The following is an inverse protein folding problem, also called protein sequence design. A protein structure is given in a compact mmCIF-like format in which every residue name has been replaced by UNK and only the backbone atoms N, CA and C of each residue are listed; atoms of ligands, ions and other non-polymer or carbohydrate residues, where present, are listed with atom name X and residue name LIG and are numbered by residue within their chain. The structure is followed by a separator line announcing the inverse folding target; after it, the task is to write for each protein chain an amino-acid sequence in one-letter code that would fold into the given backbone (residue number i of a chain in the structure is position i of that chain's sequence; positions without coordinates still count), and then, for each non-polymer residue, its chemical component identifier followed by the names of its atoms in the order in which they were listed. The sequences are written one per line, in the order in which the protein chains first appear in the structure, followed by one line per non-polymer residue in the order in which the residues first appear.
data_IF_095682366569
#
_entry.id   IF_095682366569
#
_cell.length_a   1.000
_cell.length_b   1.000
_cell.length_c   1.000
_cell.angle_alpha   90.00
_cell.angle_beta   90.00
_cell.angle_gamma   90.00
#
_symmetry.space_group_name_H-M   'P 1'
#
loop_
_entity.id
_entity.type
_entity.pdbx_description
1 polymer ?
#
# COMPACT_ATOMS: atom_id res chain seq x y z
N UNK A 1 10.86 26.28 28.78
CA UNK A 1 10.94 25.25 29.61
C UNK A 1 9.69 24.56 30.18
N UNK A 2 9.06 23.89 29.25
CA UNK A 2 7.96 22.79 29.29
C UNK A 2 7.92 22.02 29.94
N UNK A 3 7.38 22.20 31.65
CA UNK A 3 7.36 21.23 32.24
C UNK A 3 6.09 20.29 31.98
N UNK A 4 6.72 18.74 31.24
CA UNK A 4 5.40 17.75 30.99
C UNK A 4 4.79 17.55 32.39
N UNK A 5 3.86 17.77 32.73
CA UNK A 5 2.93 17.09 33.90
C UNK A 5 2.82 15.89 33.72
N UNK A 6 3.73 15.04 34.63
CA UNK A 6 3.26 13.61 34.62
C UNK A 6 2.12 13.06 35.06
N UNK A 7 1.29 12.72 34.36
CA UNK A 7 0.25 12.31 33.99
C UNK A 7 0.15 11.36 36.04
N UNK A 8 -1.11 11.38 36.93
CA UNK A 8 -0.83 10.98 38.04
C UNK A 8 -0.76 9.69 38.53
N UNK A 9 -0.39 9.00 37.56
CA UNK A 9 0.23 8.01 38.01
C UNK A 9 1.95 7.12 37.14
N UNK A 10 2.46 8.04 36.88
CA UNK A 10 3.83 8.16 36.54
C UNK A 10 4.52 6.81 35.60
N UNK A 11 3.12 6.11 35.23
CA UNK A 11 3.08 4.84 33.87
C UNK A 11 3.63 5.19 32.67
N UNK A 12 4.84 4.43 31.59
CA UNK A 12 5.21 5.34 30.31
C UNK A 12 3.70 4.36 29.18
N UNK A 13 3.31 5.11 28.31
CA UNK A 13 2.00 4.81 27.47
C UNK A 13 2.52 3.20 26.96
N UNK A 14 2.00 2.15 27.60
CA UNK A 14 1.51 0.96 26.99
C UNK A 14 0.79 1.21 25.64
N UNK A 15 1.60 -0.19 24.30
CA UNK A 15 0.76 -0.06 23.30
C UNK A 15 1.15 -1.59 23.09
N UNK A 16 0.16 -2.03 23.99
CA UNK A 16 -0.01 -3.43 23.79
C UNK A 16 -0.89 -4.01 23.42
N UNK A 17 -2.44 -3.51 23.41
CA UNK A 17 -3.26 -3.57 22.41
C UNK A 17 -3.15 -3.33 20.93
N UNK A 18 -2.46 -2.41 20.82
CA UNK A 18 -2.21 -1.80 19.21
C UNK A 18 -1.41 -2.96 18.83
N UNK A 19 -0.47 -3.26 19.01
CA UNK A 19 0.88 -4.21 18.91
C UNK A 19 -0.15 -5.48 18.62
N UNK A 20 -1.39 -5.88 19.62
CA UNK A 20 -1.82 -7.13 19.21
C UNK A 20 -2.98 -6.74 17.69
N UNK A 21 -3.82 -5.98 18.09
CA UNK A 21 -5.08 -5.61 16.98
C UNK A 21 -3.89 -5.58 15.62
N UNK A 22 -2.97 -4.35 15.64
CA UNK A 22 -2.07 -4.26 14.09
C UNK A 22 -1.94 -5.76 13.14
N UNK A 23 -1.31 -6.78 14.12
CA UNK A 23 -1.01 -7.95 13.45
C UNK A 23 -2.68 -8.48 12.71
N UNK A 24 -3.41 -8.39 13.70
CA UNK A 24 -4.70 -8.83 13.26
C UNK A 24 -5.26 -8.62 12.39
N UNK A 25 -5.50 -7.27 12.12
CA UNK A 25 -5.96 -6.39 10.89
C UNK A 25 -4.85 -6.63 9.43
N UNK A 26 -3.63 -6.63 10.01
CA UNK A 26 -3.10 -6.81 8.58
C UNK A 26 -3.26 -8.45 8.13
N UNK A 27 -3.10 -9.39 9.04
CA UNK A 27 -3.65 -10.42 8.42
C UNK A 27 -4.64 -10.70 7.93
N UNK A 28 -5.67 -9.79 8.01
CA UNK A 28 -7.33 -9.65 7.44
C UNK A 28 -6.90 -9.26 6.10
N UNK A 29 -6.41 -7.81 6.27
CA UNK A 29 -5.96 -6.90 4.90
C UNK A 29 -5.16 -8.06 3.66
N UNK A 30 -4.19 -9.14 4.28
CA UNK A 30 -3.21 -9.50 3.23
C UNK A 30 -4.37 -11.04 2.97
N UNK A 31 -5.18 -11.33 3.73
CA UNK A 31 -5.67 -12.78 3.61
C UNK A 31 -7.31 -12.46 2.34
N UNK A 32 -7.77 -10.77 2.68
CA UNK A 32 -8.28 -10.04 1.49
C UNK A 32 -8.06 -9.88 0.39
N UNK A 33 -6.52 -9.60 0.10
CA UNK A 33 -5.71 -9.25 -0.83
C UNK A 33 -5.58 -10.46 -1.09
N UNK A 34 -5.29 -11.30 -1.07
CA UNK A 34 -4.69 -13.33 -1.42
C UNK A 34 -6.06 -13.46 -2.36
N UNK A 35 -7.35 -13.59 -1.47
CA UNK A 35 -8.65 -13.80 -1.91
C UNK A 35 -9.06 -12.92 -2.97
N UNK A 36 -8.57 -11.47 -3.06
CA UNK A 36 -9.19 -10.78 -4.32
C UNK A 36 -8.74 -11.33 -5.55
N UNK A 37 -7.17 -11.13 -5.36
CA UNK A 37 -7.05 -11.54 -6.22
C UNK A 37 -6.94 -12.88 -7.02
N UNK A 38 -6.77 -13.94 -6.29
CA UNK A 38 -7.44 -15.43 -6.16
C UNK A 38 -8.67 -15.52 -7.38
N UNK A 39 -9.24 -15.08 -7.15
CA UNK A 39 -10.68 -14.92 -7.75
C UNK A 39 -10.96 -14.24 -9.45
N UNK A 40 -9.40 -13.69 -9.42
CA UNK A 40 -9.45 -12.91 -10.98
C UNK A 40 -8.40 -13.92 -11.64
N UNK A 41 -6.89 -14.25 -10.93
CA UNK A 41 -6.13 -15.05 -11.02
C UNK A 41 -5.93 -15.44 -12.67
N UNK A 42 -6.75 -16.49 -12.73
CA UNK A 42 -6.83 -17.51 -14.17
C UNK A 42 -7.00 -16.80 -15.28
N UNK A 43 -7.77 -15.92 -15.36
CA UNK A 43 -8.35 -14.65 -16.30
C UNK A 43 -7.26 -13.77 -16.52
N UNK A 44 -6.24 -13.45 -15.50
CA UNK A 44 -5.10 -12.77 -15.51
C UNK A 44 -3.81 -12.89 -15.85
N UNK A 45 -3.42 -14.09 -15.36
CA UNK A 45 -1.99 -14.60 -15.25
C UNK A 45 -2.38 -16.22 -15.26
N UNK A 46 -3.30 -16.78 -15.36
CA UNK A 46 -3.26 -18.32 -15.81
C UNK A 46 -2.66 -18.64 -17.49
N UNK A 47 -2.64 -19.95 -17.38
CA UNK A 47 -2.05 -20.05 -18.80
C UNK A 47 -2.89 -19.98 -20.23
N UNK A 48 -4.50 -19.74 -19.97
CA UNK A 48 -5.04 -19.24 -20.73
C UNK A 48 -5.42 -17.54 -20.56
N UNK A 49 -5.10 -17.07 -19.29
CA UNK A 49 -5.48 -15.70 -19.38
C UNK A 49 -4.50 -14.19 -19.95
N UNK A 50 -4.82 -13.10 -19.90
CA UNK A 50 -4.27 -12.40 -20.31
C UNK A 50 -2.79 -12.05 -20.64
N UNK A 51 -2.10 -12.43 -19.22
CA UNK A 51 -0.55 -12.25 -19.13
C UNK A 51 -0.10 -13.68 -18.34
N UNK A 52 0.01 -14.61 -19.45
CA UNK A 52 0.40 -16.22 -18.39
C UNK A 52 1.74 -15.85 -18.17
N UNK A 53 1.59 -15.87 -16.99
CA UNK A 53 2.95 -15.97 -15.74
C UNK A 53 4.49 -16.77 -15.95
N UNK A 54 3.83 -18.08 -17.30
CA UNK A 54 4.87 -18.71 -17.75
C UNK A 54 5.54 -17.85 -18.88
N UNK A 55 5.12 -17.24 -19.15
CA UNK A 55 5.66 -16.30 -20.39
C UNK A 55 6.47 -15.22 -20.15
N UNK A 56 5.93 -14.86 -18.90
CA UNK A 56 6.70 -13.63 -18.35
C UNK A 56 8.17 -14.91 -18.02
N UNK A 57 8.37 -16.34 -17.17
CA UNK A 57 9.43 -16.37 -17.07
C UNK A 57 10.00 -17.05 -18.08
N UNK A 58 9.79 -17.39 -19.14
CA UNK A 58 10.29 -17.68 -20.47
C UNK A 58 11.08 -16.62 -20.83
N UNK A 59 10.25 -15.60 -20.82
CA UNK A 59 11.12 -14.60 -21.55
C UNK A 59 12.08 -13.90 -20.97
N UNK A 60 12.25 -14.03 -19.77
CA UNK A 60 13.30 -13.68 -18.97
C UNK A 60 14.35 -14.72 -19.02
N UNK A 61 14.24 -15.83 -18.93
CA UNK A 61 15.36 -16.96 -19.36
C UNK A 61 15.83 -16.83 -20.82
N UNK A 62 15.24 -16.25 -21.43
CA UNK A 62 15.55 -16.03 -23.77
C UNK A 62 16.44 -14.90 -22.95
N UNK A 63 16.02 -13.62 -22.63
CA UNK A 63 16.76 -12.65 -21.95
C UNK A 63 18.05 -12.51 -21.94
N UNK A 64 18.50 -13.52 -20.30
CA UNK A 64 19.85 -14.21 -19.70
C UNK A 64 20.53 -14.92 -20.67
N UNK A 65 20.13 -15.53 -21.82
CA UNK A 65 20.65 -16.63 -22.95
C UNK A 65 20.86 -15.90 -23.79
N UNK A 66 20.59 -15.02 -24.64
CA UNK A 66 20.63 -13.84 -25.58
C UNK A 66 21.78 -12.86 -25.31
N UNK A 67 21.25 -12.50 -24.30
CA UNK A 67 22.55 -11.56 -23.20
C UNK A 67 23.89 -12.25 -22.47
N UNK A 68 24.17 -12.96 -22.81
CA UNK A 68 25.09 -13.65 -22.21
C UNK A 68 25.51 -12.84 -20.27
N UNK A 69 23.95 -12.41 -20.34
CA UNK A 69 24.09 -12.01 -19.11
C UNK A 69 24.59 -12.64 -17.75
N UNK A 70 25.73 -12.16 -16.42
CA UNK A 70 25.68 -13.45 -15.09
C UNK A 70 24.76 -12.66 -14.32
N UNK A 71 23.44 -12.39 -14.49
CA UNK A 71 22.56 -11.79 -13.78
C UNK A 71 21.50 -12.95 -13.35
N UNK A 72 21.40 -13.26 -11.96
CA UNK A 72 20.77 -14.17 -11.36
C UNK A 72 18.97 -14.07 -11.83
N UNK A 73 18.60 -14.70 -12.45
CA UNK A 73 16.77 -15.17 -12.68
C UNK A 73 15.89 -15.00 -11.40
N UNK A 74 16.40 -14.85 -10.50
CA UNK A 74 15.92 -14.68 -8.96
C UNK A 74 16.09 -13.31 -8.67
N UNK A 75 17.06 -12.68 -8.96
CA UNK A 75 17.20 -11.25 -8.95
C UNK A 75 16.61 -10.31 -10.23
N UNK A 76 16.01 -10.94 -10.84
CA UNK A 76 15.07 -10.42 -12.05
C UNK A 76 13.61 -10.67 -11.31
N UNK A 77 13.23 -11.93 -11.25
CA UNK A 77 11.98 -12.14 -10.48
C UNK A 77 12.24 -13.42 -9.43
N UNK A 78 11.96 -12.40 -8.26
CA UNK A 78 11.99 -12.88 -6.86
C UNK A 78 10.93 -13.98 -7.23
N UNK A 79 10.06 -15.04 -7.52
CA UNK A 79 9.56 -15.58 -7.40
C UNK A 79 9.80 -17.16 -7.23
N UNK A 80 8.30 -17.98 -5.97
CA UNK A 80 8.65 -19.28 -6.12
C UNK A 80 8.73 -20.00 -7.27
N UNK A 81 7.84 -19.64 -8.23
CA UNK A 81 7.23 -20.16 -9.68
C UNK A 81 8.19 -20.55 -10.28
N UNK A 82 9.57 -20.19 -10.37
CA UNK A 82 10.82 -21.02 -11.01
C UNK A 82 11.19 -22.52 -10.01
N UNK A 83 10.25 -23.27 -9.18
CA UNK A 83 10.79 -24.04 -8.34
C UNK A 83 8.96 -24.87 -9.16
N UNK A 84 9.75 -26.60 -9.55
CA UNK A 84 8.52 -27.18 -9.89
C UNK A 84 7.45 -27.60 -8.99
N UNK A 85 7.86 -27.48 -7.67
CA UNK A 85 6.90 -28.02 -6.88
C UNK A 85 5.78 -26.66 -6.62
N UNK A 86 6.37 -25.23 -7.18
CA UNK A 86 5.03 -24.43 -7.18
C UNK A 86 4.48 -24.18 -8.66
N UNK A 87 4.95 -24.61 -9.89
CA UNK A 87 4.24 -24.70 -11.48
C UNK A 87 2.64 -24.41 -11.27
N UNK A 88 2.30 -24.77 -10.31
CA UNK A 88 0.87 -24.38 -9.67
C UNK A 88 0.66 -23.35 -9.02
N UNK A 89 0.20 -21.89 -9.83
CA UNK A 89 0.45 -20.64 -8.91
C UNK A 89 -1.01 -20.69 -8.02
N UNK A 90 -1.60 -21.03 -7.77
CA UNK A 90 -3.07 -21.81 -6.70
C UNK A 90 -2.37 -22.37 -5.72
N UNK A 91 -1.36 -23.00 -5.74
CA UNK A 91 -0.77 -23.68 -4.60
C UNK A 91 0.10 -22.27 -3.86
N UNK A 92 1.12 -21.10 -4.60
CA UNK A 92 1.00 -20.33 -3.52
C UNK A 92 -0.37 -19.15 -3.11
N UNK A 93 -1.20 -19.78 -3.78
CA UNK A 93 -2.14 -18.56 -3.32
C UNK A 93 -2.70 -19.36 -1.87
N UNK A 94 -2.91 -20.46 -2.11
CA UNK A 94 -3.67 -21.49 -0.98
C UNK A 94 -2.62 -21.27 0.43
N UNK A 95 -1.54 -21.34 -0.07
CA UNK A 95 -0.50 -20.91 1.43
C UNK A 95 -0.33 -19.89 1.81
N UNK A 96 -0.50 -18.75 1.15
CA UNK A 96 -0.92 -17.07 1.14
C UNK A 96 -1.93 -17.37 2.32
N UNK A 97 -3.37 -17.72 1.93
CA UNK A 97 -4.35 -17.64 2.68
C UNK A 97 -4.30 -18.61 3.84
N UNK A 98 -3.66 -19.68 3.53
CA UNK A 98 -2.94 -20.13 5.26
C UNK A 98 -1.86 -19.19 6.30
N UNK A 99 -1.54 -18.95 5.34
CA UNK A 99 -0.48 -17.75 6.43
C UNK A 99 -1.27 -16.57 6.65
N UNK A 100 -2.41 -15.94 5.85
CA UNK A 100 -3.09 -14.83 6.30
C UNK A 100 -3.65 -15.37 7.54
N UNK A 101 -4.60 -16.18 7.68
CA UNK A 101 -5.04 -16.77 8.31
C UNK A 101 -4.73 -17.12 9.86
N UNK A 102 -3.17 -17.45 9.80
CA UNK A 102 -2.05 -17.84 10.88
C UNK A 102 -1.89 -16.15 11.73
N UNK A 103 -1.46 -15.47 10.74
CA UNK A 103 -1.21 -14.20 11.00
C UNK A 103 -2.50 -13.52 12.01
N UNK A 104 -3.85 -13.47 11.25
CA UNK A 104 -4.94 -12.70 11.69
C UNK A 104 -5.04 -13.62 12.64
N UNK A 105 -5.40 -14.93 13.10
CA UNK A 105 -5.33 -15.71 14.43
C UNK A 105 -4.03 -15.71 15.28
N UNK A 106 -3.28 -14.94 14.99
CA UNK A 106 -1.85 -14.93 15.51
C UNK A 106 -1.46 -16.22 16.20
N UNK A 107 -0.88 -16.96 15.43
CA UNK A 107 -0.17 -17.91 15.52
C UNK A 107 1.34 -17.38 14.63
N UNK A 108 2.25 -18.01 15.33
CA UNK A 108 3.74 -17.69 14.70
C UNK A 108 3.76 -16.32 14.00
N UNK A 109 3.01 -15.09 14.55
CA UNK A 109 2.72 -14.12 13.74
C UNK A 109 3.85 -13.41 12.54
N UNK A 110 5.51 -13.16 13.36
CA UNK A 110 6.45 -13.09 12.62
C UNK A 110 6.64 -14.35 11.58
N UNK A 111 6.40 -15.35 11.45
CA UNK A 111 6.83 -15.95 10.58
C UNK A 111 5.38 -16.37 9.88
N UNK A 112 4.67 -16.13 10.06
CA UNK A 112 2.82 -15.65 8.87
C UNK A 112 3.35 -14.66 8.33
N UNK A 113 3.75 -13.35 8.91
CA UNK A 113 3.97 -12.26 8.14
C UNK A 113 5.40 -12.59 7.16
N UNK A 114 6.39 -13.29 7.31
CA UNK A 114 6.94 -13.47 6.37
C UNK A 114 6.74 -14.51 5.33
N UNK A 115 6.05 -15.55 5.28
CA UNK A 115 5.50 -16.46 4.63
C UNK A 115 4.41 -15.61 3.69
N UNK A 116 3.51 -14.96 4.42
CA UNK A 116 2.85 -13.90 3.65
C UNK A 116 3.51 -12.80 2.48
N UNK A 117 4.63 -12.56 3.29
CA UNK A 117 5.36 -11.77 2.21
C UNK A 117 6.20 -11.91 0.89
N UNK A 118 6.91 -13.58 0.99
CA UNK A 118 7.29 -14.53 0.22
C UNK A 118 5.77 -14.52 -0.64
N UNK A 119 5.25 -15.57 -0.85
CA UNK A 119 4.20 -15.56 -1.34
C UNK A 119 3.42 -14.68 -2.15
N UNK A 120 2.73 -13.30 -1.70
CA UNK A 120 3.01 -12.36 -2.46
C UNK A 120 3.81 -11.56 -3.09
N UNK A 121 5.04 -11.03 -2.78
CA UNK A 121 5.94 -11.12 -3.51
C UNK A 121 5.93 -12.04 -4.83
N UNK A 122 5.81 -13.32 -5.21
CA UNK A 122 6.08 -14.60 -5.97
C UNK A 122 4.92 -14.17 -6.95
N UNK A 123 3.63 -13.56 -6.85
CA UNK A 123 2.73 -13.49 -7.16
C UNK A 123 2.62 -11.61 -7.71
N UNK A 124 3.08 -11.25 -6.83
CA UNK A 124 3.31 -9.33 -7.52
C UNK A 124 3.98 -9.66 -8.63
N UNK A 125 5.22 -10.33 -8.60
CA UNK A 125 6.17 -9.60 -9.61
C UNK A 125 6.13 -10.35 -11.32
N UNK A 126 5.57 -11.61 -10.54
CA UNK A 126 4.72 -11.98 -12.44
C UNK A 126 3.67 -11.77 -12.69
N UNK A 127 2.48 -10.68 -11.64
CA UNK A 127 1.54 -10.40 -12.04
C UNK A 127 0.97 -8.72 -12.79
N UNK A 128 2.04 -8.49 -13.48
CA UNK A 128 2.20 -7.25 -14.10
C UNK A 128 1.49 -7.57 -15.47
N UNK A 129 0.53 -6.37 -15.68
CA UNK A 129 0.64 -5.36 -15.41
C UNK A 129 -0.38 -4.93 -13.93
N UNK A 130 -1.21 -6.15 -13.85
CA UNK A 130 -1.85 -6.19 -12.94
C UNK A 130 -1.68 -6.05 -11.25
N UNK A 131 -0.55 -6.20 -10.85
CA UNK A 131 0.03 -6.16 -9.49
C UNK A 131 1.50 -5.00 -9.62
N UNK A 132 1.16 -4.13 -10.12
CA UNK A 132 2.12 -2.83 -10.37
C UNK A 132 1.42 -1.92 -9.23
N UNK A 133 0.60 -1.52 -9.00
CA UNK A 133 -0.06 -0.60 -8.37
C UNK A 133 0.55 -0.61 -6.70
N UNK A 134 0.04 1.08 -6.24
CA UNK A 134 0.60 0.94 -5.09
C UNK A 134 0.05 0.84 -4.04
N UNK A 135 -1.43 0.23 -3.60
CA UNK A 135 -1.60 -0.76 -2.85
C UNK A 135 -1.01 -2.21 -2.58
N UNK A 136 -0.37 -2.78 -3.92
CA UNK A 136 -0.06 -3.86 -3.72
C UNK A 136 1.46 -3.76 -3.18
N UNK A 137 2.21 -2.63 -3.61
CA UNK A 137 3.44 -2.52 -3.06
C UNK A 137 3.75 -1.97 -1.68
N UNK A 138 3.00 -1.20 -1.57
CA UNK A 138 2.23 -0.82 0.07
C UNK A 138 1.94 -1.85 0.88
N UNK A 139 1.12 -3.13 0.68
CA UNK A 139 1.31 -4.33 1.30
C UNK A 139 2.53 -4.73 1.22
N UNK A 140 3.37 -4.99 0.66
CA UNK A 140 4.55 -5.61 0.64
C UNK A 140 5.67 -5.08 1.67
N UNK A 141 5.62 -3.60 1.29
CA UNK A 141 6.37 -3.19 1.92
C UNK A 141 5.82 -2.80 3.41
N UNK A 142 4.84 -2.98 3.95
CA UNK A 142 4.39 -3.13 5.74
C UNK A 142 4.19 -4.68 5.85
N UNK A 143 4.05 -5.99 5.33
CA UNK A 143 4.77 -7.13 5.66
C UNK A 143 6.17 -6.92 5.91
N UNK A 144 7.22 -6.35 5.09
CA UNK A 144 8.39 -6.37 5.49
C UNK A 144 8.88 -6.24 6.48
N UNK A 145 8.52 -4.45 6.61
CA UNK A 145 8.80 -3.70 7.60
C UNK A 145 8.62 -4.15 8.97
N UNK A 146 6.72 -4.44 8.90
CA UNK A 146 6.48 -5.38 9.89
C UNK A 146 7.15 -6.16 10.74
N UNK A 147 7.89 -7.08 10.05
CA UNK A 147 8.76 -8.15 10.86
C UNK A 147 9.37 -8.41 12.40
N UNK A 148 9.57 -7.06 12.44
CA UNK A 148 10.49 -6.54 13.39
C UNK A 148 9.51 -6.27 14.90
N UNK A 149 8.52 -5.58 14.18
CA UNK A 149 7.36 -5.34 15.08
C UNK A 149 6.27 -6.45 15.53
N UNK A 150 6.33 -7.82 14.38
CA UNK A 150 5.25 -8.09 14.92
C UNK A 150 6.30 -9.31 15.86
N UNK A 151 5.43 -10.37 17.16
CA UNK A 151 6.33 -10.90 18.35
C UNK A 151 6.65 -12.14 17.73
N UNK A 152 7.86 -13.07 18.10
CA UNK A 152 8.34 -14.09 17.88
C UNK A 152 8.25 -14.99 18.66
N UNK A 153 6.52 -15.26 18.82
CA UNK A 153 6.20 -16.54 19.98
C UNK A 153 4.94 -17.40 18.89
N UNK A 154 4.83 -18.22 19.79
CA UNK A 154 3.54 -19.58 19.46
C UNK A 154 2.94 -19.04 19.01
N UNK A 155 2.08 -18.10 19.97
CA UNK A 155 0.30 -17.51 19.67
C UNK A 155 0.92 -16.07 20.37
N UNK A 156 0.24 -15.36 19.68
CA UNK A 156 -0.22 -14.02 20.48
C UNK A 156 -1.60 -13.92 20.96
N UNK A 157 -1.85 -13.58 21.98
CA UNK A 157 -3.00 -13.00 22.39
C UNK A 157 -3.24 -12.06 23.57
N UNK A 158 -4.31 -11.45 23.51
CA UNK A 158 -4.59 -9.99 23.86
C UNK A 158 -4.58 -10.24 25.50
N UNK A 159 -4.67 -11.54 26.21
CA UNK A 159 -4.52 -11.87 27.67
C UNK A 159 -3.27 -12.08 28.01
N UNK A 160 -2.46 -12.10 27.08
CA UNK A 160 -0.37 -12.22 27.13
C UNK A 160 0.27 -11.14 26.67
N UNK A 161 -0.41 -9.66 26.99
CA UNK A 161 0.64 -8.73 26.66
C UNK A 161 1.99 -8.63 26.24
N UNK A 162 2.34 -8.60 25.33
CA UNK A 162 3.94 -8.83 24.65
C UNK A 162 4.35 -7.30 24.32
N UNK A 163 5.14 -6.73 24.78
CA UNK A 163 6.11 -5.39 24.76
C UNK A 163 6.03 -5.35 23.18
N UNK A 164 5.76 -4.50 22.64
CA UNK A 164 6.75 -4.33 21.24
C UNK A 164 7.77 -3.46 21.31
N UNK A 165 8.96 -3.31 20.34
CA UNK A 165 9.97 -3.03 20.00
C UNK A 165 9.68 -1.30 19.91
N UNK A 166 10.36 -0.12 20.85
CA UNK A 166 9.38 0.81 20.52
C UNK A 166 10.12 1.50 19.14
N UNK A 167 11.52 0.89 18.29
CA UNK A 167 12.23 1.11 17.57
C UNK A 167 11.73 0.51 16.08
N UNK A 168 10.89 -0.44 16.47
CA UNK A 168 10.29 -1.77 15.79
C UNK A 168 8.64 -0.48 15.24
N UNK A 169 8.49 0.15 16.02
CA UNK A 169 7.09 0.68 15.91
C UNK A 169 7.52 2.02 15.59
N UNK A 170 8.34 2.44 15.84
CA UNK A 170 9.07 3.69 15.11
C UNK A 170 9.06 3.65 13.61
N UNK A 171 9.74 2.04 13.33
CA UNK A 171 9.36 1.90 11.83
C UNK A 171 8.56 1.89 11.15
N UNK A 172 7.48 1.38 11.91
CA UNK A 172 5.69 1.08 10.93
C UNK A 172 5.34 2.91 11.08
N UNK A 173 5.39 3.47 11.58
CA UNK A 173 5.03 5.25 11.81
C UNK A 173 5.96 6.08 11.03
N UNK A 174 6.98 5.63 10.20
CA UNK A 174 7.90 6.01 9.23
C UNK A 174 7.31 5.84 7.90
N UNK A 175 6.78 4.58 8.01
CA UNK A 175 6.09 4.21 6.68
C UNK A 175 4.83 5.20 6.39
N UNK A 176 3.86 4.76 7.61
CA UNK A 176 3.06 5.88 7.50
C UNK A 176 3.42 7.08 7.26
N UNK A 177 4.55 7.66 7.95
CA UNK A 177 4.31 9.00 7.19
C UNK A 177 5.14 9.57 6.24
N UNK A 178 6.01 9.01 5.69
CA UNK A 178 6.53 8.49 3.88
C UNK A 178 5.08 8.72 3.29
N UNK A 179 4.23 7.60 3.33
CA UNK A 179 3.09 7.23 2.65
C UNK A 179 2.33 8.91 2.68
N UNK A 180 1.91 9.09 3.67
CA UNK A 180 1.47 10.61 3.83
C UNK A 180 2.18 11.43 2.91
N UNK A 181 3.34 11.93 3.82
CA UNK A 181 4.02 13.18 2.98
C UNK A 181 4.17 12.88 1.31
N UNK A 182 4.49 11.91 1.01
CA UNK A 182 4.92 11.78 -0.63
C UNK A 182 3.53 11.74 -1.20
N UNK A 183 2.53 11.73 -0.52
CA UNK A 183 1.09 11.29 -1.24
C UNK A 183 0.62 13.20 -1.13
N UNK A 184 1.06 13.98 -0.27
CA UNK A 184 0.99 15.01 -0.68
C UNK A 184 1.52 16.59 -0.85
N UNK A 185 3.21 15.96 -0.69
CA UNK A 185 4.41 16.54 -1.83
C UNK A 185 4.00 16.93 -3.25
N UNK A 186 3.27 15.53 -3.86
CA UNK A 186 3.48 15.59 -5.29
C UNK A 186 2.35 16.03 -5.92
N UNK A 187 1.42 16.06 -5.30
CA UNK A 187 -0.05 17.02 -5.50
C UNK A 187 0.76 18.72 -5.83
N UNK A 188 1.84 19.05 -5.73
CA UNK A 188 2.43 20.00 -5.47
C UNK A 188 3.33 20.37 -6.21
N UNK A 189 3.80 19.50 -6.69
CA UNK A 189 5.37 19.18 -7.63
C UNK A 189 5.11 18.70 -9.08
N UNK A 190 3.92 18.18 -9.32
CA UNK A 190 3.83 17.35 -10.25
C UNK A 190 2.75 18.22 -11.11
N UNK A 191 2.68 18.44 -12.62
CA UNK A 191 2.27 19.09 -13.36
C UNK A 191 1.81 18.69 -14.47
N UNK A 192 0.47 19.07 -15.38
CA UNK A 192 -0.19 18.61 -16.62
C UNK A 192 0.68 19.18 -17.78
N UNK A 193 0.66 18.61 -18.98
CA UNK A 193 1.60 18.86 -20.52
C UNK A 193 1.21 20.76 -20.41
N UNK A 194 0.13 21.17 -20.09
CA UNK A 194 0.11 22.48 -19.97
C UNK A 194 0.37 23.17 -18.87
N UNK A 195 1.27 22.87 -18.31
CA UNK A 195 1.86 23.23 -17.23
C UNK A 195 0.74 23.57 -16.02
N UNK A 196 -0.69 23.15 -16.20
CA UNK A 196 -1.36 23.57 -14.99
C UNK A 196 -1.50 22.87 -13.71
N UNK A 197 -1.67 22.86 -12.70
CA UNK A 197 -2.33 22.17 -11.95
C UNK A 197 -3.20 22.07 -10.84
N UNK A 198 -4.46 21.31 -11.51
CA UNK A 198 -5.37 21.48 -10.42
C UNK A 198 -5.53 21.34 -8.92
N UNK A 199 -4.29 20.45 -8.57
CA UNK A 199 -4.22 20.59 -6.39
C UNK A 199 -4.32 22.31 -6.13
N UNK A 200 -3.13 22.33 -6.53
CA UNK A 200 -2.75 23.79 -6.50
C UNK A 200 -3.86 24.47 -6.72
N UNK A 201 -4.42 24.89 -7.70
CA UNK A 201 -5.36 25.36 -8.25
C UNK A 201 -7.22 25.12 -7.39
N UNK A 202 -6.88 24.67 -6.64
CA UNK A 202 -8.18 23.63 -5.64
C UNK A 202 -9.34 23.61 -6.50
N UNK A 203 -9.42 22.82 -7.76
CA UNK A 203 -9.99 22.52 -8.59
C UNK A 203 -9.86 21.13 -8.93
N UNK A 204 -9.20 20.02 -8.06
CA UNK A 204 -9.06 18.71 -8.53
C UNK A 204 -10.31 17.97 -7.50
N UNK A 205 -10.83 18.27 -7.28
CA UNK A 205 -12.17 17.69 -6.68
C UNK A 205 -13.26 18.08 -7.49
N UNK A 206 -13.23 19.17 -8.50
CA UNK A 206 -14.30 19.27 -9.75
C UNK A 206 -14.43 18.24 -10.26
N UNK A 207 -13.33 17.72 -10.51
CA UNK A 207 -12.94 16.30 -11.61
C UNK A 207 -12.66 15.09 -10.54
N UNK A 208 -12.49 14.74 -9.47
CA UNK A 208 -11.51 13.68 -9.51
C UNK A 208 -13.29 12.62 -9.32
N UNK A 209 -14.41 13.53 -8.17
CA UNK A 209 -15.76 12.36 -8.28
C UNK A 209 -15.63 11.34 -8.77
N UNK A 210 -15.56 11.68 -10.44
CA UNK A 210 -16.02 11.02 -11.97
C UNK A 210 -14.99 10.63 -12.83
N UNK A 211 -13.75 11.30 -12.93
CA UNK A 211 -12.42 10.83 -13.57
C UNK A 211 -11.84 9.60 -12.79
N UNK A 212 -12.38 9.34 -11.41
CA UNK A 212 -11.57 8.55 -10.97
C UNK A 212 -11.92 7.14 -11.53
N UNK A 213 -10.68 5.82 -11.50
CA UNK A 213 -10.90 4.76 -12.18
C UNK A 213 -12.27 3.66 -12.15
N UNK A 214 -12.69 3.61 -10.78
CA UNK A 214 -13.98 3.18 -10.17
C UNK A 214 -15.00 4.52 -9.33
N UNK A 215 -15.45 5.11 -9.86
CA UNK A 215 -16.49 5.91 -8.67
C UNK A 215 -17.38 5.50 -7.98
N UNK A 216 -17.26 5.71 -6.27
CA UNK A 216 -18.16 5.47 -5.53
C UNK A 216 -19.61 5.22 -5.53
N UNK A 217 -20.81 4.65 -5.31
CA UNK A 217 -21.65 5.36 -5.31
C UNK A 217 -22.50 6.30 -4.75
N UNK A 218 -21.71 7.11 -3.79
CA UNK A 218 -21.65 8.15 -3.00
C UNK A 218 -21.35 9.45 -3.81
N UNK A 219 -20.10 9.31 -4.82
CA UNK A 219 -19.32 9.88 -5.42
C UNK A 219 -20.09 11.35 -6.30
N UNK A 220 -21.32 10.89 -7.04
CA UNK A 220 -21.84 11.84 -7.24
C UNK A 220 -23.03 12.93 -6.29
N UNK A 221 -23.04 12.24 -5.25
CA UNK A 221 -23.67 13.43 -4.10
C UNK A 221 -22.59 14.29 -3.75
N UNK A 222 -21.26 13.71 -3.51
CA UNK A 222 -20.38 14.52 -3.03
C UNK A 222 -19.46 15.39 -4.13
N UNK A 223 -19.75 15.11 -5.16
CA UNK A 223 -19.49 16.00 -5.98
C UNK A 223 -20.92 16.99 -6.18
N UNK A 224 -22.14 16.90 -6.15
CA UNK A 224 -23.07 18.04 -6.13
C UNK A 224 -22.41 18.79 -4.56
N UNK A 225 -22.14 18.43 -3.56
CA UNK A 225 -21.80 19.49 -3.04
C UNK A 225 -21.57 20.79 -3.49
N UNK A 226 -21.46 22.11 -3.03
CA UNK A 226 -21.51 23.49 -2.76
C UNK A 226 -19.75 23.41 -3.13
N UNK A 227 -18.96 24.27 -3.66
CA UNK A 227 -17.71 24.56 -4.24
C UNK A 227 -16.56 24.72 -3.38
N UNK A 228 -17.46 25.20 -2.04
CA UNK A 228 -16.91 25.41 -0.44
C UNK A 228 -16.20 24.40 0.31
N UNK A 229 -17.15 23.65 -0.06
CA UNK A 229 -17.18 21.81 0.89
C UNK A 229 -15.60 21.29 0.09
N UNK A 230 -15.23 21.47 -1.21
CA UNK A 230 -14.28 20.94 -1.77
C UNK A 230 -13.02 21.83 -1.58
N UNK A 231 -12.94 23.42 -1.32
CA UNK A 231 -12.08 24.37 -1.04
C UNK A 231 -11.56 23.77 0.45
N UNK A 232 -12.48 23.33 1.28
CA UNK A 232 -12.11 23.18 2.90
C UNK A 232 -11.40 21.59 2.96
N UNK A 233 -12.53 21.08 1.91
CA UNK A 233 -12.00 19.28 2.08
C UNK A 233 -10.34 19.06 1.32
N UNK A 234 -9.71 19.68 0.40
CA UNK A 234 -8.78 19.98 -0.31
C UNK A 234 -7.87 20.29 0.93
N UNK A 235 -8.15 22.00 2.15
CA UNK A 235 -7.33 22.03 2.75
C UNK A 235 -7.32 21.02 3.80
N UNK A 236 -8.00 20.36 4.59
CA UNK A 236 -7.86 19.29 5.31
C UNK A 236 -7.05 18.43 5.17
N UNK A 237 -7.16 17.80 3.49
CA UNK A 237 -6.70 16.92 3.06
C UNK A 237 -4.90 17.45 2.85
N UNK A 238 -4.14 18.43 2.93
CA UNK A 238 -3.13 18.97 2.76
C UNK A 238 -2.32 18.94 4.54
N UNK A 239 -3.46 19.25 5.23
CA UNK A 239 -2.80 19.66 6.36
C UNK A 239 -3.06 18.29 7.13
N UNK A 240 -3.49 17.35 6.69
CA UNK A 240 -3.88 15.69 7.52
C UNK A 240 -2.58 14.75 6.53
N UNK A 241 -2.32 15.03 5.14
CA UNK A 241 -1.15 14.53 4.80
C UNK A 241 0.33 15.18 4.99
N UNK A 242 0.30 16.41 5.33
CA UNK A 242 2.26 16.81 5.34
C UNK A 242 2.11 17.07 6.69
N UNK A 243 1.01 17.90 7.39
CA UNK A 243 1.38 18.21 8.59
C UNK A 243 1.21 17.45 9.69
N UNK A 244 -0.22 16.54 9.53
CA UNK A 244 0.08 15.53 11.01
C UNK A 244 0.91 14.42 10.76
N UNK A 245 1.87 14.19 9.53
CA UNK A 245 2.62 13.10 10.19
C UNK A 245 3.82 13.81 11.37
N UNK A 246 4.35 15.01 11.23
CA UNK A 246 5.56 15.23 12.08
C UNK A 246 4.75 14.96 13.65
N UNK A 247 2.89 15.18 13.56
CA UNK A 247 2.71 14.86 15.26
C UNK A 247 2.83 13.23 15.31
N UNK A 248 2.72 12.44 14.37
CA UNK A 248 3.44 11.04 14.53
C UNK A 248 4.18 10.84 15.93
N UNK A 249 5.15 11.68 16.20
CA UNK A 249 6.18 11.18 17.02
C UNK A 249 6.07 12.65 18.21
N UNK A 250 5.47 13.33 18.06
CA UNK A 250 5.19 13.89 19.23
C UNK A 250 4.30 13.70 20.66
N UNK A 251 4.25 13.99 21.81
CA UNK A 251 3.57 13.70 22.73
C UNK A 251 2.80 13.52 22.56
N UNK A 252 1.75 12.94 23.50
CA UNK A 252 0.54 12.06 23.24
C UNK A 252 -0.82 12.56 22.51
N UNK A 253 -0.84 13.54 23.18
CA UNK A 253 -2.02 14.47 22.44
C UNK A 253 -2.14 14.61 21.23
N UNK A 254 -1.12 14.80 20.76
CA UNK A 254 -0.29 15.41 19.19
C UNK A 254 -0.76 13.87 18.10
N UNK A 255 -0.36 12.87 18.93
CA UNK A 255 -0.19 11.47 18.39
C UNK A 255 -1.99 11.08 18.05
N UNK A 256 -2.56 11.46 19.49
CA UNK A 256 -3.98 10.97 19.27
C UNK A 256 -4.75 11.90 17.73
N UNK A 257 -4.66 13.30 18.09
CA UNK A 257 -4.91 14.03 17.37
C UNK A 257 -4.41 14.07 15.90
N UNK A 258 -3.34 13.59 15.67
CA UNK A 258 -2.71 12.57 14.18
C UNK A 258 -3.60 11.70 13.82
N UNK A 259 -3.72 10.32 14.93
CA UNK A 259 -4.54 9.26 14.77
C UNK A 259 -5.93 9.30 14.18
N UNK A 260 -6.62 10.66 14.84
CA UNK A 260 -8.03 11.14 14.50
C UNK A 260 -8.06 11.64 12.91
N UNK A 261 -7.00 12.20 12.44
CA UNK A 261 -6.54 13.31 11.61
C UNK A 261 -6.81 12.43 10.54
N UNK A 262 -5.75 10.74 10.19
CA UNK A 262 -5.57 10.25 9.53
C UNK A 262 -6.72 8.94 9.31
N UNK A 263 -7.20 8.79 10.24
CA UNK A 263 -8.92 7.72 10.12
C UNK A 263 -9.50 8.64 9.53
N UNK A 264 -10.04 9.92 10.07
CA UNK A 264 -10.90 10.68 8.85
C UNK A 264 -10.69 10.60 7.31
N UNK A 265 -9.24 11.18 7.52
CA UNK A 265 -9.18 11.43 5.76
C UNK A 265 -9.65 10.05 4.98
N UNK A 266 -8.82 8.81 5.89
CA UNK A 266 -9.16 7.92 5.05
C UNK A 266 -10.35 7.05 5.12
N UNK A 267 -11.33 7.40 6.06
CA UNK A 267 -12.76 7.37 6.03
C UNK A 267 -13.40 7.89 4.68
N UNK A 268 -13.02 9.25 4.37
CA UNK A 268 -13.73 10.18 3.45
C UNK A 268 -13.20 9.83 2.13
N UNK A 269 -11.87 9.10 1.68
CA UNK A 269 -11.36 8.91 0.13
C UNK A 269 -12.51 7.62 0.45
N UNK A 270 -12.51 6.40 1.30
CA UNK A 270 -13.26 4.77 1.14
C UNK A 270 -14.42 5.57 0.72
N UNK A 271 -15.08 6.20 1.33
CA UNK A 271 -16.36 6.66 0.81
C UNK A 271 -16.59 7.60 -0.08
N UNK A 272 -15.72 8.02 -1.06
CA UNK A 272 -15.48 9.08 -2.16
C UNK A 272 -15.43 8.14 -3.47
N UNK A 273 -14.50 7.13 -3.09
CA UNK A 273 -13.72 6.16 -3.95
C UNK A 273 -13.63 4.49 -4.04
N UNK A 274 -13.37 3.72 -4.96
CA UNK A 274 -12.70 2.50 -4.48
C UNK A 274 -11.84 2.08 -5.08
N UNK A 275 -11.05 2.20 -3.57
CA UNK A 275 -9.52 2.06 -3.72
C UNK A 275 -9.15 0.41 -3.24
N UNK A 276 -10.14 -0.68 -3.30
CA UNK A 276 -9.74 -2.04 -2.70
C UNK A 276 -9.45 -1.86 -1.30
N UNK A 277 -8.48 -2.25 -0.85
CA UNK A 277 -8.04 -2.53 0.59
C UNK A 277 -6.78 -1.60 0.80
N UNK A 278 -6.84 -0.70 0.21
CA UNK A 278 -5.60 0.77 0.09
C UNK A 278 -6.08 1.21 1.24
N UNK A 279 -6.92 2.01 1.42
CA UNK A 279 -7.66 3.03 2.80
C UNK A 279 -7.46 1.45 4.03
N UNK A 280 -8.40 0.21 3.94
CA UNK A 280 -8.09 -0.67 5.35
C UNK A 280 -6.68 -0.52 5.51
N UNK A 281 -5.21 -0.70 4.88
CA UNK A 281 -4.15 -1.03 4.76
C UNK A 281 -3.57 0.29 5.89
N UNK A 282 -3.96 1.69 4.90
CA UNK A 282 -3.22 2.53 5.81
C UNK A 282 -4.27 2.95 6.91
N UNK A 283 -5.04 2.41 7.58
CA UNK A 283 -6.11 2.83 8.66
C UNK A 283 -5.30 1.59 9.30
N UNK A 284 -4.71 0.17 9.23
CA UNK A 284 -3.88 -0.37 10.06
C UNK A 284 -2.80 0.01 10.35
N UNK A 285 -1.96 0.92 9.42
CA UNK A 285 -0.56 1.75 9.96
C UNK A 285 -0.93 2.65 10.98
N UNK A 286 -1.95 3.21 11.08
CA UNK A 286 -2.56 4.04 11.77
C UNK A 286 -2.71 3.27 13.49
N UNK A 287 -3.11 1.91 13.38
CA UNK A 287 -2.78 1.80 14.39
C UNK A 287 -1.83 1.29 15.74
N UNK A 288 -0.52 1.37 14.88
CA UNK A 288 0.15 1.80 16.02
C UNK A 288 0.69 3.80 16.64
N UNK A 289 -0.27 4.41 16.31
CA UNK A 289 -0.11 5.84 16.79
C UNK A 289 -0.97 5.35 18.17
N UNK A 290 -2.33 4.31 18.48
CA UNK A 290 -3.22 4.37 19.85
C UNK A 290 -2.62 3.65 20.97
N UNK A 291 -2.07 4.28 21.96
CA UNK A 291 -1.71 3.99 23.20
C UNK A 291 -3.09 2.81 24.08
N UNK A 292 -2.75 2.29 24.96
CA UNK A 292 -3.53 1.53 25.51
C UNK A 292 -4.60 2.08 26.19
N UNK A 293 -4.30 3.75 26.78
CA UNK A 293 -5.19 4.41 27.51
C UNK A 293 -6.54 5.45 26.65
N UNK A 294 -6.40 5.26 25.25
CA UNK A 294 -7.07 5.08 24.46
C UNK A 294 -8.85 4.07 24.66
N UNK A 295 -8.17 3.11 24.94
CA UNK A 295 -9.10 2.24 24.35
C UNK A 295 -9.58 2.15 26.29
N UNK A 296 -11.33 1.78 25.93
CA UNK A 296 -11.89 1.71 26.81
C UNK A 296 -11.82 0.72 27.63
N UNK A 297 -11.80 1.08 29.28
CA UNK A 297 -11.48 0.01 30.35
C UNK A 297 -12.35 -1.41 30.03
N UNK A 298 -13.54 -1.52 29.62
CA UNK A 298 -13.87 -2.88 29.16
C UNK A 298 -12.87 -3.82 28.62
N UNK A 299 -12.34 -3.15 27.08
CA UNK A 299 -11.85 -3.82 26.46
C UNK A 299 -9.96 -4.16 26.58
N UNK A 300 -10.04 -2.91 27.55
CA UNK A 300 -8.15 -2.97 28.73
C UNK A 300 -8.21 -3.92 28.98
N UNK A 301 -7.00 -4.62 28.59
CA UNK A 301 -6.46 -6.12 29.33
C UNK A 301 -5.70 -5.60 30.84
N UNK A 302 -5.91 -6.35 31.80
CA UNK A 302 -5.34 -6.13 32.79
C UNK A 302 -4.03 -6.85 32.69
N UNK A 303 -3.13 -5.84 32.47
CA UNK A 303 -1.58 -5.61 32.47
C UNK A 303 -1.02 -5.78 33.49
N UNK A 304 -1.07 -7.02 34.36
CA UNK A 304 -0.13 -7.58 35.43
C UNK A 304 1.14 -7.64 34.72
N UNK A 305 2.16 -6.48 35.05
CA UNK A 305 3.81 -6.56 34.37
C UNK A 305 3.68 -7.16 32.95
N UNK A 306 4.00 -6.68 31.96
CA UNK A 306 4.66 -7.85 30.80
C UNK A 306 5.58 -8.37 31.02
N UNK A 307 5.89 -9.76 31.01
CA UNK A 307 6.65 -10.30 30.82
C UNK A 307 8.04 -10.32 30.22
N UNK A 308 9.16 -9.79 30.40
CA UNK A 308 9.99 -9.45 30.06
C UNK A 308 11.21 -10.77 29.38
N UNK A 309 10.81 -11.56 28.06
CA UNK A 309 11.82 -12.37 27.84
C UNK A 309 13.33 -11.82 27.80
N UNK A 310 13.76 -12.71 28.44
CA UNK A 310 14.97 -12.87 29.14
C UNK A 310 16.17 -13.31 27.72
N UNK A 311 16.14 -13.27 26.53
CA UNK A 311 17.43 -13.91 25.83
C UNK A 311 18.19 -12.81 24.81
N UNK A 312 19.36 -12.39 25.50
CA UNK A 312 20.12 -11.80 25.03
C UNK A 312 20.35 -11.58 23.93
N UNK A 313 21.25 -13.06 23.35
CA UNK A 313 21.63 -13.04 21.96
C UNK A 313 20.34 -13.49 21.01
N UNK A 314 18.79 -12.99 21.52
CA UNK A 314 17.39 -12.91 20.25
C UNK A 314 18.15 -11.30 20.36
N UNK A 315 18.12 -10.59 21.56
CA UNK A 315 18.74 -9.18 21.29
C UNK A 315 19.25 -8.64 20.27
N UNK A 316 20.38 -8.84 20.00
CA UNK A 316 21.76 -8.60 19.28
C UNK A 316 20.90 -8.87 17.39
N UNK A 317 20.62 -10.18 17.57
CA UNK A 317 19.85 -10.46 15.98
C UNK A 317 18.73 -9.34 15.70
N UNK A 318 17.87 -9.12 16.65
CA UNK A 318 16.40 -8.01 16.59
C UNK A 318 17.22 -6.55 16.14
N UNK A 319 18.26 -6.08 16.89
CA UNK A 319 19.30 -5.10 16.51
C UNK A 319 19.50 -5.02 15.12
N UNK A 320 20.58 -6.30 14.62
CA UNK A 320 21.08 -5.81 13.65
C UNK A 320 19.96 -6.23 12.30
N UNK A 321 18.85 -6.85 12.77
CA UNK A 321 17.19 -6.99 11.46
C UNK A 321 17.12 -5.59 12.28
N UNK A 322 16.71 -4.58 12.75
CA UNK A 322 16.31 -3.80 12.62
C UNK A 322 17.21 -2.61 12.29
N UNK A 323 18.04 -2.56 12.26
CA UNK A 323 19.33 -1.66 11.85
C UNK A 323 19.45 -1.49 9.98
N UNK A 324 19.29 -2.69 10.12
CA UNK A 324 19.07 -3.28 8.49
C UNK A 324 17.61 -2.74 8.07
N UNK A 325 17.15 -2.82 8.40
CA UNK A 325 15.61 -2.20 7.38
C UNK A 325 15.66 -0.77 7.54
N UNK A 326 16.21 -0.44 8.94
CA UNK A 326 16.07 1.57 8.82
C UNK A 326 17.29 1.83 7.74
N UNK A 327 18.19 1.35 8.09
CA UNK A 327 19.55 1.05 6.61
C UNK A 327 18.70 1.50 4.98
N UNK A 328 17.61 0.55 4.81
CA UNK A 328 17.23 0.16 3.72
C UNK A 328 16.49 1.06 3.30
N UNK A 329 15.56 1.18 4.73
CA UNK A 329 14.30 2.06 4.22
C UNK A 329 14.75 3.79 4.21
N UNK A 330 15.77 3.80 4.80
CA UNK A 330 16.22 5.50 4.58
C UNK A 330 16.96 5.92 3.77
N UNK A 331 17.69 4.87 3.29
CA UNK A 331 18.58 5.54 1.81
C UNK A 331 17.53 5.38 0.52
N UNK A 332 17.05 4.07 0.32
CA UNK A 332 16.25 4.22 -0.90
C UNK A 332 14.76 4.70 -1.01
N UNK A 333 14.54 5.01 0.18
CA UNK A 333 13.01 5.93 0.37
C UNK A 333 13.68 7.31 0.23
N UNK A 334 14.81 7.93 1.07
CA UNK A 334 15.68 9.41 0.38
C UNK A 334 15.50 9.50 -1.25
N UNK A 335 15.67 8.79 -2.23
CA UNK A 335 15.58 9.18 -3.44
C UNK A 335 14.39 9.26 -4.13
N UNK A 336 13.56 8.37 -3.34
CA UNK A 336 11.69 8.82 -3.75
C UNK A 336 11.20 9.71 -3.60
N UNK A 337 11.82 10.50 -2.04
CA UNK A 337 11.64 11.44 -1.35
C UNK A 337 12.36 13.21 -2.09
N UNK A 338 13.36 12.34 -2.83
CA UNK A 338 14.15 13.95 -3.44
C UNK A 338 13.31 14.09 -4.90
N UNK A 339 12.89 12.89 -5.50
CA UNK A 339 12.12 12.76 -7.00
C UNK A 339 11.17 13.32 -6.57
N UNK A 340 10.38 12.98 -5.83
CA UNK A 340 8.97 13.91 -5.55
C UNK A 340 8.79 15.49 -4.72
N UNK A 341 10.17 15.88 -4.42
CA UNK A 341 9.89 17.15 -4.12
C UNK A 341 10.72 17.98 -5.42
N UNK A 342 11.47 17.14 -6.40
CA UNK A 342 11.68 17.78 -7.81
C UNK A 342 10.74 17.93 -8.48
N UNK A 343 9.76 16.69 -8.80
CA UNK A 343 8.57 16.75 -9.77
C UNK A 343 8.86 16.29 -10.99
N UNK A 344 8.09 16.64 -11.91
CA UNK A 344 8.13 16.65 -13.33
C UNK A 344 8.70 17.50 -13.85
N UNK A 345 8.74 18.94 -13.43
CA UNK A 345 9.70 20.32 -14.46
C UNK A 345 10.70 20.27 -13.72
N UNK A 346 11.89 19.33 -12.79
CA UNK A 346 12.93 19.63 -12.86
C UNK A 346 13.51 19.02 -14.02
N UNK A 347 14.35 19.50 -14.47
CA UNK A 347 15.40 19.30 -15.87
C UNK A 347 15.99 18.23 -15.66
N UNK A 348 15.71 17.30 -16.36
CA UNK A 348 16.40 15.60 -16.17
C UNK A 348 17.97 15.46 -16.53
N UNK A 349 18.56 16.53 -16.71
CA UNK A 349 20.08 17.27 -16.92
C UNK A 349 20.95 16.95 -16.11
N UNK A 350 20.07 16.74 -15.01
CA UNK A 350 20.97 16.48 -13.25
C UNK A 350 21.76 15.10 -13.32
N UNK A 351 22.84 15.13 -13.76
CA UNK A 351 23.94 14.39 -14.07
C UNK A 351 23.72 12.85 -13.20
N UNK A 352 23.90 11.53 -14.13
CA UNK A 352 24.11 10.67 -13.56
C UNK A 352 25.18 10.50 -12.59
N UNK A 353 25.25 11.75 -11.53
CA UNK A 353 26.49 11.10 -10.31
C UNK A 353 26.05 9.50 -9.75
N UNK A 354 27.11 8.60 -9.94
CA UNK A 354 26.91 7.85 -9.07
C UNK A 354 26.96 8.31 -7.92
N UNK A 355 25.62 7.53 -7.36
CA UNK A 355 24.98 8.04 -5.94
C UNK A 355 25.34 6.44 -5.38
N UNK A 356 25.66 6.11 -4.03
CA UNK A 356 25.40 4.30 -3.69
C UNK A 356 23.72 4.39 -3.05
N UNK A 357 22.99 5.64 -2.78
CA UNK A 357 21.34 5.70 -2.78
C UNK A 357 21.09 4.68 -3.67
N UNK A 358 21.32 5.42 -5.08
CA UNK A 358 21.14 4.45 -6.08
C UNK A 358 21.18 2.92 -6.25
N UNK A 359 22.25 2.37 -6.04
CA UNK A 359 22.80 1.22 -5.98
C UNK A 359 21.65 0.05 -4.63
N UNK A 360 22.04 1.06 -3.84
CA UNK A 360 20.75 0.62 -2.87
C UNK A 360 19.36 0.32 -3.52
N UNK A 361 18.50 1.11 -4.34
CA UNK A 361 17.88 1.16 -4.47
C UNK A 361 17.75 0.16 -5.40
N UNK A 362 18.68 0.11 -6.47
CA UNK A 362 18.73 -0.97 -7.80
C UNK A 362 18.61 -2.70 -6.69
N UNK A 363 19.70 -2.81 -6.20
CA UNK A 363 19.24 -3.99 -4.82
C UNK A 363 18.41 -4.39 -4.79
N UNK A 364 17.28 -3.43 -4.08
CA UNK A 364 16.61 -3.71 -3.37
C UNK A 364 15.13 -3.70 -3.85
N UNK A 365 15.01 -2.81 -5.15
CA UNK A 365 14.05 -3.14 -6.46
C UNK A 365 13.35 -4.41 -6.45
N UNK A 366 13.71 -5.52 -6.76
CA UNK A 366 13.26 -6.66 -6.97
C UNK A 366 12.30 -7.03 -6.29
N UNK A 367 12.63 -6.70 -4.91
CA UNK A 367 11.70 -7.55 -3.53
C UNK A 367 10.38 -6.60 -3.39
N UNK A 368 10.48 -5.18 -3.94
CA UNK A 368 9.11 -4.05 -4.16
C UNK A 368 8.86 -3.93 -2.61
N UNK A 369 9.67 -3.72 -1.83
CA UNK A 369 9.49 -3.94 -0.13
C UNK A 369 9.87 -2.38 0.11
N UNK A 370 10.23 -1.53 -0.95
CA UNK A 370 10.37 0.03 -0.45
C UNK A 370 10.30 0.73 -1.34
N UNK A 371 9.41 1.64 -1.49
CA UNK A 371 8.55 2.51 -2.92
C UNK A 371 8.32 3.42 -2.51
N UNK A 372 7.97 4.02 -3.82
CA UNK A 372 7.54 5.68 -3.39
C UNK A 372 5.85 5.93 -3.53
N UNK A 373 5.38 6.75 -3.05
CA UNK A 373 3.82 6.76 -2.79
C UNK A 373 3.06 8.16 -3.37
N UNK A 374 2.50 7.93 -3.85
CA UNK A 374 1.73 9.65 -4.85
C UNK A 374 0.54 8.82 -5.54
N UNK A 375 -0.79 8.77 -5.68
CA UNK A 375 -1.28 8.37 -6.41
C UNK A 375 -2.37 10.07 -6.70
N UNK A 376 -2.45 9.97 -8.26
CA UNK A 376 -3.36 10.88 -8.46
C UNK A 376 -2.48 12.22 -8.21
N UNK A 377 -1.11 12.42 -8.67
CA UNK A 377 0.08 12.91 -8.85
C UNK A 377 -0.15 14.41 -9.46
N UNK A 378 -0.93 14.03 -10.70
CA UNK A 378 -1.80 14.87 -11.82
C UNK A 378 -3.13 14.62 -11.92
N UNK A 379 -3.88 15.66 -11.84
CA UNK A 379 -5.67 14.98 -11.63
C UNK A 379 -5.60 15.00 -12.81
N UNK A 380 -6.72 13.78 -13.24
CA UNK A 380 -7.23 13.62 -14.56
C UNK A 380 -8.20 14.29 -14.62
N UNK A 381 -9.01 15.06 -16.17
CA UNK A 381 -9.57 16.02 -16.11
C UNK A 381 -10.59 15.48 -17.45
N UNK A 382 -10.43 14.48 -17.70
CA UNK A 382 -10.76 13.67 -18.89
C UNK A 382 -10.98 12.52 -17.98
N UNK A 383 -12.16 11.68 -18.69
CA UNK A 383 -12.73 10.23 -18.65
C UNK A 383 -12.77 9.63 -19.78
N UNK A 384 -11.90 9.30 -20.97
CA UNK A 384 -12.14 8.32 -21.92
C UNK A 384 -11.64 6.47 -21.52
N UNK A 385 -12.63 6.11 -22.20
CA UNK A 385 -13.38 4.58 -22.36
C UNK A 385 -13.18 4.04 -23.03
N UNK A 386 -12.37 2.64 -22.66
CA UNK A 386 -12.28 1.59 -24.12
C UNK A 386 -13.68 1.23 -24.12
N UNK A 387 -14.24 0.61 -24.86
CA UNK A 387 -15.19 -0.40 -25.36
C UNK A 387 -14.56 -1.72 -25.71
N UNK A 388 -14.92 -3.08 -25.70
CA UNK A 388 -14.51 -4.08 -25.98
C UNK A 388 -16.23 -5.05 -26.46
N UNK A 389 -15.90 -5.11 -27.65
CA UNK A 389 -17.32 -6.07 -28.89
C UNK A 389 -16.51 -7.17 -29.23
N UNK A 390 -17.39 -8.19 -29.15
CA UNK A 390 -17.20 -9.15 -29.98
C UNK A 390 -18.09 -9.79 -30.97
N UNK A 391 -18.07 -10.45 -31.66
CA UNK A 391 -18.87 -11.20 -32.86
C UNK A 391 -18.68 -12.36 -32.76
N UNK A 392 -19.53 -13.38 -33.52
CA UNK A 392 -19.21 -15.02 -33.66
C UNK A 392 -19.40 -15.17 -35.05
N UNK A 393 -20.02 -14.40 -35.87
CA UNK A 393 -20.12 -14.17 -37.38
C UNK A 393 -19.21 -12.81 -37.88
N UNK A 394 -19.19 -12.02 -37.32
CA UNK A 394 -18.40 -10.78 -37.87
C UNK A 394 -19.23 -9.43 -38.19
N UNK A 395 -20.88 -9.88 -38.13
CA UNK A 395 -22.14 -9.40 -38.13
C UNK A 395 -22.74 -8.49 -36.61
N UNK A 396 -22.94 -9.45 -35.72
CA UNK A 396 -23.51 -8.78 -34.83
C UNK A 396 -22.22 -8.66 -33.29
N UNK A 397 -21.80 -7.51 -33.63
CA UNK A 397 -21.55 -7.17 -32.47
C UNK A 397 -21.98 -7.23 -30.71
N UNK A 398 -21.27 -7.84 -30.03
CA UNK A 398 -21.75 -7.69 -28.18
C UNK A 398 -20.98 -6.70 -27.98
N UNK A 399 -21.37 -6.04 -26.69
CA UNK A 399 -20.60 -5.32 -26.07
C UNK A 399 -20.29 -6.07 -24.65
N UNK A 400 -18.89 -6.16 -24.25
CA UNK A 400 -18.47 -6.90 -22.98
C UNK A 400 -18.51 -5.98 -22.01
N UNK A 401 -19.36 -5.92 -20.93
CA UNK A 401 -19.47 -5.01 -19.76
C UNK A 401 -18.34 -5.28 -18.68
N UNK A 402 -17.97 -4.36 -18.02
CA UNK A 402 -16.89 -4.27 -17.22
C UNK A 402 -18.17 -4.24 -15.82
N UNK A 403 -17.52 -5.39 -15.04
CA UNK A 403 -18.64 -5.60 -13.41
C UNK A 403 -18.74 -4.40 -12.57
N UNK A 404 -17.43 -3.18 -12.72
CA UNK A 404 -17.19 -2.88 -11.06
C UNK A 404 -16.98 -1.23 -12.24
N UNK A 405 -15.95 -1.10 -13.32
CA UNK A 405 -16.14 0.13 -14.17
C UNK A 405 -17.53 0.72 -15.01
N UNK A 406 -18.06 1.57 -14.60
CA UNK A 406 -18.82 2.40 -15.44
C UNK A 406 -18.31 2.49 -16.83
N UNK A 407 -19.26 2.26 -18.08
CA UNK A 407 -18.65 2.48 -19.52
C UNK A 407 -19.43 3.17 -19.98
N UNK A 408 -20.49 3.93 -19.27
CA UNK A 408 -21.39 4.88 -20.11
C UNK A 408 -21.86 5.88 -18.61
N UNK A 409 -22.14 6.92 -19.04
CA UNK A 409 -22.93 8.10 -17.74
C UNK A 409 -24.24 7.26 -17.02
N UNK A 410 -24.98 6.58 -17.51
CA UNK A 410 -25.69 6.39 -16.92
C UNK A 410 -25.34 5.00 -16.44
N UNK A 411 -24.53 4.23 -16.64
CA UNK A 411 -24.31 2.48 -15.50
C UNK A 411 -24.05 3.01 -13.84
N UNK A 412 -25.12 2.23 -13.52
CA UNK A 412 -24.64 1.66 -11.90
C UNK A 412 -23.31 1.70 -11.33
N UNK A 413 -23.17 3.10 -10.67
CA UNK A 413 -22.40 2.95 -9.65
C UNK A 413 -22.04 1.77 -8.80
N UNK A 414 -20.96 1.05 -8.47
CA UNK A 414 -20.78 -0.03 -7.30
C UNK A 414 -19.86 -0.25 -6.14
N UNK A 415 -19.78 -0.04 -5.12
CA UNK A 415 -19.39 -0.42 -4.03
C UNK A 415 -18.41 -1.92 -4.12
N UNK A 416 -17.01 -1.93 -4.40
CA UNK A 416 -16.06 -2.77 -5.08
C UNK A 416 -15.31 -3.15 -3.51
N UNK A 417 -15.05 -2.25 -2.52
CA UNK A 417 -14.11 -2.65 -1.84
C UNK A 417 -14.78 -3.66 -0.49
N UNK A 418 -13.86 -4.15 0.27
CA UNK A 418 -12.49 -4.78 -0.18
C UNK A 418 -11.67 -4.81 -1.38
N UNK A 419 -12.81 -5.62 -2.08
CA UNK A 419 -12.16 -6.51 -3.38
C UNK A 419 -11.50 -5.38 -4.58
N UNK A 420 -10.47 -5.40 -5.09
CA UNK A 420 -9.70 -4.96 -6.04
C UNK A 420 -9.55 -5.65 -7.18
N UNK A 421 -10.73 -5.16 -8.25
CA UNK A 421 -11.09 -5.21 -9.36
C UNK A 421 -9.71 -5.06 -10.53
N UNK A 422 -8.78 -5.56 -10.52
CA UNK A 422 -7.85 -5.46 -11.47
C UNK A 422 -7.44 -4.82 -12.45
N UNK A 423 -8.90 -5.50 -13.69
CA UNK A 423 -8.61 -5.84 -15.39
C UNK A 423 -9.38 -4.18 -14.82
N UNK A 424 -10.39 -4.09 -14.49
CA UNK A 424 -11.44 -2.68 -14.36
C UNK A 424 -10.58 -1.50 -13.95
N UNK A 425 -9.80 -1.41 -13.66
CA UNK A 425 -8.57 -0.45 -12.80
C UNK A 425 -7.35 -0.43 -14.14
N UNK A 426 -7.25 -1.18 -14.44
CA UNK A 426 -6.35 -1.59 -15.42
C UNK A 426 -6.72 -1.15 -17.18
N UNK A 427 -8.23 -0.77 -17.09
CA UNK A 427 -8.68 -0.53 -18.85
C UNK A 427 -9.18 1.17 -18.78
N UNK A 428 -9.31 1.55 -17.23
CA UNK A 428 -9.49 2.86 -16.82
C UNK A 428 -7.52 3.98 -17.18
N UNK A 429 -6.78 2.85 -17.18
CA UNK A 429 -5.25 3.48 -17.55
C UNK A 429 -4.87 3.14 -18.98
N UNK A 430 -5.86 2.03 -19.45
CA UNK A 430 -5.42 1.86 -21.05
C UNK A 430 -6.13 3.20 -21.53
N UNK A 431 -7.34 3.21 -21.35
CA UNK A 431 -7.94 4.53 -21.85
C UNK A 431 -7.28 5.91 -22.06
N UNK A 432 -6.68 6.07 -20.85
CA UNK A 432 -5.79 7.54 -20.77
C UNK A 432 -4.96 7.46 -21.54
N UNK A 433 -3.81 5.89 -21.70
CA UNK A 433 -2.75 5.60 -22.60
C UNK A 433 -3.10 6.02 -24.24
N UNK A 434 -4.68 5.34 -24.75
CA UNK A 434 -5.11 5.91 -26.11
C UNK A 434 -5.27 6.87 -26.26
N UNK A 435 -5.91 7.76 -25.11
CA UNK A 435 -6.23 8.88 -25.71
C UNK A 435 -4.58 10.20 -25.98
N UNK A 436 -3.77 9.37 -25.63
CA UNK A 436 -2.33 10.12 -25.53
C UNK A 436 -1.98 9.99 -26.89
N UNK A 437 -2.29 8.75 -27.28
CA UNK A 437 -1.91 8.62 -28.34
C UNK A 437 -2.44 8.95 -29.88
N UNK A 438 -4.22 9.03 -29.66
CA UNK A 438 -5.33 9.37 -30.40
C UNK A 438 -4.98 11.60 -30.73
N UNK A 439 -4.33 11.72 -29.78
CA UNK A 439 -4.27 13.62 -29.37
C UNK A 439 -2.80 14.02 -29.95
#
# INVERSE_FOLDING_TARGET
MFKIKKTKEGKTPSFSFAHWLFGRSLGLIVLTAFLSYWIQADALIGPNGISPWQHDLERIESFLESNESDQNKFTLRPTLLWFTFFSNHHLIFTLGVISSLALMLGFMPRLAAFFCWIFYLSLSVVGEPFLSFQWDTLLLETLFLSLPFLPFVKRHRLSEPITASKWARILILLLLAKLMIESGLVKFTYFDNDESNAWINYTALDYHYWTQPLPHPLSPLIHSLPPWFDSISLSAMYFIEIGLPFCFFLPLYFRRFAFFGQVLLQLAILFSGNYGFFNLLTLTLCIPLIDDALIPKRFRPNFDQPKSDKVFIRKGIHLIHLGSLYFLFLSAGWNSLVSDIKGNRANTHTSNKENWTNDVRKFIQPIRSINSYGLFRVMTKTRPEITIEGSTNGEDWKLYKFKWKPDHANDPLQFAGPHMPRIDWQMWFEGLRAERYLS
#
